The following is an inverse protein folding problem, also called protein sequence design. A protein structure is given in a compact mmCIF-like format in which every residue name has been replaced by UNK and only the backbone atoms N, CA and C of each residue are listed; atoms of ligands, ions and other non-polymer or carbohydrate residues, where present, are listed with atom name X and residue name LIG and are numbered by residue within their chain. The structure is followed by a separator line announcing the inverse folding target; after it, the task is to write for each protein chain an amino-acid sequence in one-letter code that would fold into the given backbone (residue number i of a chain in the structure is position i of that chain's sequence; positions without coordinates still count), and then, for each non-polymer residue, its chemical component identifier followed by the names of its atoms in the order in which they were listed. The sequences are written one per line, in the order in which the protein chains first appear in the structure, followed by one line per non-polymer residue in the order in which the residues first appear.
data_IF_837107645257
#
_entry.id   IF_837107645257
#
_cell.length_a   1.000
_cell.length_b   1.000
_cell.length_c   1.000
_cell.angle_alpha   90.00
_cell.angle_beta   90.00
_cell.angle_gamma   90.00
#
_symmetry.space_group_name_H-M   'P 1'
#
loop_
_entity.id
_entity.type
_entity.pdbx_description
1 polymer ?
#
# COMPACT_ATOMS: atom_id res chain seq x y z
N UNK A 1 9.85 -21.19 -0.13
CA UNK A 1 9.74 -20.67 -1.62
C UNK A 1 10.51 -19.79 -2.23
N UNK A 2 10.84 -19.76 -3.43
CA UNK A 2 12.08 -18.97 -3.66
C UNK A 2 10.86 -17.48 -4.32
N UNK A 3 11.17 -16.34 -3.47
CA UNK A 3 10.33 -15.39 -4.64
C UNK A 3 10.24 -15.17 -6.27
N UNK A 4 11.49 -15.25 -6.32
CA UNK A 4 10.88 -15.22 -8.31
C UNK A 4 10.27 -16.59 -8.94
N UNK A 5 10.16 -17.48 -8.26
CA UNK A 5 9.30 -19.08 -8.31
C UNK A 5 7.79 -18.60 -8.56
N UNK A 6 7.51 -18.08 -7.10
CA UNK A 6 6.27 -17.60 -7.16
C UNK A 6 5.80 -16.66 -7.76
N UNK A 7 6.46 -15.28 -8.05
CA UNK A 7 6.08 -14.68 -8.87
C UNK A 7 6.09 -15.12 -10.56
N UNK A 8 6.34 -15.88 -10.93
CA UNK A 8 6.38 -16.86 -12.28
C UNK A 8 5.19 -17.60 -11.90
N UNK A 9 4.95 -18.33 -11.36
CA UNK A 9 3.94 -19.22 -10.61
C UNK A 9 2.91 -18.38 -10.88
N UNK A 10 2.79 -17.38 -10.15
CA UNK A 10 1.12 -16.38 -10.19
C UNK A 10 0.57 -16.07 -11.35
N UNK A 11 2.39 -15.06 -12.32
CA UNK A 11 1.60 -14.30 -13.69
C UNK A 11 0.99 -15.55 -14.43
N UNK A 12 1.75 -16.74 -14.44
CA UNK A 12 1.45 -18.01 -15.30
C UNK A 12 -0.12 -18.46 -14.77
N UNK A 13 0.12 -18.67 -13.65
CA UNK A 13 -1.38 -18.59 -13.20
C UNK A 13 -3.00 -18.13 -13.74
N UNK A 14 -2.16 -16.79 -13.55
CA UNK A 14 -3.79 -15.98 -14.38
C UNK A 14 -3.11 -15.62 -15.30
N UNK A 15 -2.40 -15.78 -15.91
CA UNK A 15 -2.32 -16.19 -17.48
C UNK A 15 -3.14 -17.21 -18.22
N UNK A 16 -3.26 -18.04 -17.46
CA UNK A 16 -3.91 -19.62 -17.97
C UNK A 16 -5.52 -19.10 -17.95
N UNK A 17 -5.75 -18.65 -16.26
CA UNK A 17 -7.15 -18.69 -15.50
C UNK A 17 -7.53 -17.65 -16.85
N UNK A 18 -6.78 -16.75 -16.78
CA UNK A 18 -7.68 -15.63 -17.98
C UNK A 18 -7.78 -16.08 -19.00
N UNK A 19 -7.10 -16.85 -19.65
CA UNK A 19 -7.44 -17.80 -21.22
C UNK A 19 -8.56 -18.19 -21.32
N UNK A 20 -8.60 -19.47 -20.02
CA UNK A 20 -9.85 -20.12 -19.87
C UNK A 20 -11.01 -19.12 -19.83
N UNK A 21 -10.92 -18.14 -19.00
CA UNK A 21 -12.05 -17.14 -18.99
C UNK A 21 -12.49 -16.72 -20.29
N UNK A 22 -11.57 -16.49 -21.27
CA UNK A 22 -11.80 -15.56 -22.77
C UNK A 22 -12.62 -16.75 -23.30
N UNK A 23 -12.99 -18.36 -22.94
CA UNK A 23 -13.93 -19.05 -23.97
C UNK A 23 -15.33 -19.11 -22.93
N UNK A 24 -15.21 -18.05 -22.49
CA UNK A 24 -16.55 -17.26 -21.82
C UNK A 24 -17.55 -18.82 -21.30
N UNK A 25 -17.43 -19.64 -20.47
CA UNK A 25 -18.10 -20.73 -19.59
C UNK A 25 -19.17 -20.36 -19.09
N UNK A 26 -19.92 -21.38 -18.68
CA UNK A 26 -21.10 -21.39 -18.02
C UNK A 26 -20.61 -20.80 -16.71
N UNK A 27 -21.66 -19.44 -15.91
CA UNK A 27 -21.42 -19.16 -15.29
C UNK A 27 -20.55 -19.59 -13.91
N UNK A 28 -20.91 -20.96 -13.17
CA UNK A 28 -20.21 -21.56 -11.82
C UNK A 28 -19.03 -22.01 -12.45
N UNK A 29 -18.52 -22.06 -13.76
CA UNK A 29 -17.29 -22.27 -13.95
C UNK A 29 -16.68 -20.78 -14.30
N UNK A 30 -16.99 -19.47 -14.55
CA UNK A 30 -16.29 -18.30 -13.92
C UNK A 30 -16.25 -18.08 -12.89
N UNK A 31 -17.22 -18.59 -11.69
CA UNK A 31 -16.77 -18.59 -10.28
C UNK A 31 -15.93 -18.54 -9.81
N UNK A 32 -15.49 -20.41 -9.97
CA UNK A 32 -14.52 -21.39 -9.80
C UNK A 32 -13.11 -20.90 -10.28
N UNK A 33 -13.33 -20.17 -11.89
CA UNK A 33 -11.77 -19.61 -12.45
C UNK A 33 -11.76 -18.04 -11.52
N UNK A 34 -12.29 -17.39 -10.71
CA UNK A 34 -12.11 -16.55 -10.48
C UNK A 34 -11.84 -16.60 -9.03
N UNK A 35 -12.27 -17.55 -8.21
CA UNK A 35 -12.16 -18.51 -6.80
C UNK A 35 -10.18 -18.54 -6.93
N UNK A 36 -9.93 -19.72 -8.44
CA UNK A 36 -8.62 -19.53 -8.38
C UNK A 36 -7.55 -18.28 -8.96
N UNK A 37 -8.25 -17.27 -9.21
CA UNK A 37 -7.15 -15.82 -9.84
C UNK A 37 -7.26 -15.57 -8.52
N UNK A 38 -8.22 -15.29 -7.35
CA UNK A 38 -7.87 -14.76 -6.42
C UNK A 38 -6.75 -15.52 -5.34
N UNK A 39 -6.52 -16.86 -5.39
CA UNK A 39 -5.76 -17.38 -4.72
C UNK A 39 -4.42 -17.59 -5.35
N UNK A 40 -4.36 -17.35 -6.35
CA UNK A 40 -3.01 -16.95 -7.34
C UNK A 40 -2.47 -15.41 -7.39
N UNK A 41 -3.76 -14.80 -7.43
CA UNK A 41 -3.24 -13.38 -6.68
C UNK A 41 -2.82 -13.04 -5.15
N UNK A 42 -2.72 -14.19 -3.94
CA UNK A 42 -2.70 -13.64 -2.97
C UNK A 42 -1.25 -14.68 -3.06
N UNK A 43 -0.32 -15.31 -3.89
CA UNK A 43 0.59 -15.65 -3.85
C UNK A 43 1.60 -14.65 -4.32
N UNK A 44 1.14 -13.83 -5.72
CA UNK A 44 1.85 -12.60 -6.48
C UNK A 44 2.09 -11.46 -5.57
N UNK A 45 0.74 -11.03 -4.55
CA UNK A 45 0.87 -9.77 -3.66
C UNK A 45 1.98 -10.57 -2.67
N UNK A 46 1.82 -11.62 -2.11
CA UNK A 46 3.02 -11.89 -0.82
C UNK A 46 4.37 -11.34 -1.12
N UNK A 47 4.19 -12.43 -2.96
CA UNK A 47 5.99 -11.93 -3.50
C UNK A 47 6.30 -10.61 -3.70
N UNK A 48 5.41 -9.95 -4.32
CA UNK A 48 5.78 -8.68 -4.89
C UNK A 48 6.16 -7.62 -3.67
N UNK A 49 5.49 -7.78 -2.42
CA UNK A 49 5.48 -6.96 -1.34
C UNK A 49 7.24 -7.78 -0.77
N UNK A 50 7.43 -8.15 -0.64
CA UNK A 50 8.84 -8.59 -0.45
C UNK A 50 9.92 -8.67 -1.08
N UNK A 51 9.88 -8.44 -2.90
CA UNK A 51 10.47 -8.06 -3.47
C UNK A 51 10.97 -6.67 -3.42
N UNK A 52 10.38 -5.75 -2.82
CA UNK A 52 10.05 -4.27 -2.65
C UNK A 52 10.73 -4.67 -1.42
N UNK A 53 11.10 -5.13 -0.53
CA UNK A 53 11.09 -4.84 0.72
C UNK A 53 12.66 -5.30 0.90
N UNK A 54 12.84 -6.13 -0.13
CA UNK A 54 14.44 -7.09 0.07
C UNK A 54 14.88 -5.51 -0.86
N UNK A 55 14.55 -5.25 -1.75
CA UNK A 55 15.22 -3.93 -2.54
C UNK A 55 15.00 -2.72 -1.85
N UNK A 56 14.89 -2.44 -1.17
CA UNK A 56 14.49 -1.18 -0.26
C UNK A 56 15.77 -1.27 0.91
N UNK A 57 16.62 -0.08 0.90
CA UNK A 57 16.82 -0.45 2.23
C UNK A 57 16.08 0.21 3.72
N UNK A 58 16.17 -0.22 4.73
CA UNK A 58 15.59 0.66 5.80
C UNK A 58 15.39 1.68 5.72
N UNK A 59 16.28 2.73 5.32
CA UNK A 59 16.21 4.46 5.34
C UNK A 59 15.44 4.59 3.99
N UNK A 60 14.88 3.59 3.23
CA UNK A 60 14.62 4.32 2.10
C UNK A 60 13.29 3.35 1.46
N UNK A 61 12.46 2.59 2.87
CA UNK A 61 11.39 1.24 2.23
C UNK A 61 10.03 2.34 1.82
N UNK A 62 9.73 3.45 2.62
CA UNK A 62 8.99 4.20 1.69
C UNK A 62 8.79 4.96 0.17
N UNK A 63 9.92 5.38 -0.14
CA UNK A 63 10.05 5.83 -1.49
C UNK A 63 10.14 3.87 -1.99
N UNK A 64 10.34 3.63 -2.02
CA UNK A 64 10.30 1.89 -2.91
C UNK A 64 8.86 1.45 -2.99
N UNK A 65 8.41 1.22 -1.74
CA UNK A 65 6.99 1.04 -1.88
C UNK A 65 6.07 2.11 -2.56
N UNK A 66 6.30 3.43 -2.50
CA UNK A 66 5.86 4.11 -3.48
C UNK A 66 6.16 4.24 -4.86
N UNK A 67 6.78 4.23 -5.48
CA UNK A 67 7.57 3.83 -6.32
C UNK A 67 7.30 2.45 -7.00
N UNK A 68 6.82 1.25 -6.02
CA UNK A 68 6.62 0.06 -6.76
C UNK A 68 4.59 0.36 -7.08
N UNK A 69 3.93 0.89 -6.39
CA UNK A 69 2.53 1.28 -6.36
C UNK A 69 2.54 2.12 -7.76
N UNK A 70 3.16 3.36 -8.13
CA UNK A 70 3.76 4.44 -9.16
C UNK A 70 4.03 3.60 -10.47
N UNK A 71 4.80 2.64 -10.73
CA UNK A 71 5.02 1.69 -11.66
C UNK A 71 3.62 0.70 -12.10
N UNK A 72 3.14 0.26 -10.95
CA UNK A 72 1.99 -0.32 -11.23
C UNK A 72 0.76 0.50 -12.00
N UNK A 73 0.64 1.54 -11.55
CA UNK A 73 -0.13 2.52 -12.24
C UNK A 73 0.12 2.91 -13.33
N UNK A 74 1.38 2.81 -14.11
CA UNK A 74 1.58 3.50 -15.15
C UNK A 74 1.35 1.89 -16.16
N UNK A 75 1.84 0.29 -15.48
CA UNK A 75 1.42 -0.21 -16.84
C UNK A 75 0.20 -1.03 -16.70
N UNK A 76 -0.58 -0.85 -15.26
CA UNK A 76 -2.40 -0.84 -15.64
C UNK A 76 -3.14 0.44 -16.44
N UNK A 77 -2.65 1.26 -16.91
CA UNK A 77 -2.94 2.29 -17.58
C UNK A 77 -2.49 2.38 -19.05
N UNK A 78 -1.32 2.12 -19.41
CA UNK A 78 -0.98 1.58 -20.69
C UNK A 78 -1.87 -0.22 -20.96
N UNK A 79 -1.92 -0.78 -20.42
CA UNK A 79 -2.93 -2.31 -20.55
C UNK A 79 -4.45 -2.15 -20.42
N UNK A 80 -5.24 -0.50 -19.87
CA UNK A 80 -6.26 -0.29 -19.48
C UNK A 80 -6.72 0.42 -21.26
N UNK A 81 -5.90 1.11 -21.53
CA UNK A 81 -5.68 1.74 -22.66
C UNK A 81 -5.65 0.94 -24.10
N UNK A 82 -4.78 0.00 -24.06
CA UNK A 82 -5.00 -1.35 -25.07
C UNK A 82 -6.17 -1.91 -24.79
N UNK A 83 -6.58 -2.28 -23.79
CA UNK A 83 -8.01 -2.84 -24.04
C UNK A 83 -8.91 -2.21 -24.31
N UNK A 84 -9.14 -0.96 -24.17
CA UNK A 84 -9.80 -0.13 -24.82
C UNK A 84 -9.84 -0.10 -25.69
N UNK A 85 -8.78 0.34 -26.36
CA UNK A 85 -8.86 0.32 -27.88
C UNK A 85 -9.02 -0.87 -28.79
N UNK A 86 -9.21 -2.43 -28.21
CA UNK A 86 -9.26 -3.37 -28.80
C UNK A 86 -10.87 -3.86 -28.21
N UNK A 87 -11.42 -2.92 -27.40
CA UNK A 87 -13.27 -3.17 -27.06
C UNK A 87 -13.37 -2.31 -28.26
N UNK A 88 -13.14 -1.35 -28.87
CA UNK A 88 -13.60 -0.67 -29.80
C UNK A 88 -13.65 -0.69 -31.06
N UNK A 89 -11.97 -1.13 -31.86
CA UNK A 89 -12.00 -2.12 -32.90
C UNK A 89 -12.68 -3.09 -32.79
N UNK A 90 -12.97 -3.96 -32.10
CA UNK A 90 -13.99 -5.41 -31.97
C UNK A 90 -14.92 -5.00 -31.49
N UNK A 91 -15.35 -3.54 -31.67
CA UNK A 91 -17.24 -3.10 -31.08
C UNK A 91 -18.07 -4.18 -32.09
N UNK A 92 -17.91 -4.18 -33.28
CA UNK A 92 -19.27 -4.94 -34.04
C UNK A 92 -19.39 -6.38 -34.09
N UNK A 93 -17.87 -7.03 -33.12
CA UNK A 93 -18.12 -8.65 -32.98
C UNK A 93 -19.19 -8.58 -31.97
N UNK A 94 -19.64 -10.15 -31.81
CA UNK A 94 -20.05 -10.73 -31.30
C UNK A 94 -19.70 -10.42 -29.76
N UNK A 95 -18.44 -10.62 -29.29
CA UNK A 95 -18.18 -10.47 -27.96
C UNK A 95 -16.88 -10.06 -27.87
N UNK A 96 -17.01 -8.76 -27.66
CA UNK A 96 -15.68 -7.82 -27.76
C UNK A 96 -14.59 -7.85 -26.70
N UNK A 97 -15.20 -8.26 -25.41
CA UNK A 97 -14.24 -8.62 -23.92
C UNK A 97 -13.85 -10.01 -24.13
N UNK A 98 -13.79 -10.97 -25.29
CA UNK A 98 -13.24 -12.01 -25.41
C UNK A 98 -11.44 -11.39 -25.82
N UNK A 99 -11.48 -10.57 -26.82
CA UNK A 99 -10.61 -9.98 -27.52
C UNK A 99 -9.68 -9.18 -26.01
N UNK A 100 -10.26 -8.76 -25.28
CA UNK A 100 -9.49 -8.30 -23.77
C UNK A 100 -8.67 -8.72 -23.12
N UNK A 101 -9.79 -10.63 -22.95
CA UNK A 101 -9.28 -11.50 -22.15
C UNK A 101 -8.25 -11.96 -22.72
N UNK A 102 -7.94 -12.45 -23.86
CA UNK A 102 -7.18 -12.84 -24.78
C UNK A 102 -5.91 -12.13 -25.00
N UNK A 103 -5.91 -10.62 -24.97
CA UNK A 103 -5.33 -9.69 -24.88
C UNK A 103 -4.22 -9.81 -23.08
N UNK A 104 -5.08 -10.19 -21.82
CA UNK A 104 -4.49 -9.92 -21.10
C UNK A 104 -3.78 -11.15 -20.44
N UNK A 105 -4.29 -12.41 -20.89
CA UNK A 105 -3.64 -13.83 -20.81
C UNK A 105 -2.30 -13.77 -21.51
N UNK A 106 -2.33 -13.09 -23.03
CA UNK A 106 -0.74 -12.50 -23.48
C UNK A 106 0.03 -11.83 -22.72
N UNK A 107 -0.66 -10.73 -22.19
CA UNK A 107 0.05 -9.51 -21.41
C UNK A 107 0.82 -10.54 -20.07
N UNK A 108 0.11 -11.49 -19.06
CA UNK A 108 0.36 -11.88 -17.85
C UNK A 108 1.35 -13.15 -18.43
N UNK A 109 1.66 -13.44 -19.60
CA UNK A 109 2.38 -14.53 -20.34
C UNK A 109 3.54 -13.93 -19.98
N UNK A 110 3.69 -13.14 -21.13
CA UNK A 110 5.28 -11.97 -21.59
C UNK A 110 5.34 -11.45 -20.25
N UNK A 111 4.89 -10.99 -19.12
CA UNK A 111 5.17 -10.39 -17.60
C UNK A 111 6.01 -11.12 -17.14
N UNK A 112 5.25 -12.85 -17.20
CA UNK A 112 5.75 -13.86 -16.42
C UNK A 112 7.69 -14.19 -16.77
N UNK A 113 7.33 -14.30 -18.70
CA UNK A 113 8.45 -14.69 -18.90
C UNK A 113 9.55 -13.41 -18.88
N UNK A 114 9.15 -11.95 -18.44
CA UNK A 114 10.37 -11.26 -18.55
C UNK A 114 10.57 -11.38 -16.93
N UNK A 115 9.63 -11.39 -15.94
CA UNK A 115 10.35 -11.66 -14.80
C UNK A 115 10.99 -12.85 -14.36
N UNK A 116 11.32 -14.33 -15.31
CA UNK A 116 11.39 -15.25 -15.12
C UNK A 116 12.70 -14.93 -15.61
N UNK A 117 13.34 -14.38 -16.52
CA UNK A 117 14.15 -13.94 -17.38
C UNK A 117 15.20 -12.78 -16.53
N UNK A 118 14.59 -12.03 -16.07
CA UNK A 118 15.72 -10.38 -16.11
C UNK A 118 15.16 -10.12 -13.88
N UNK A 119 14.50 -11.11 -13.22
CA UNK A 119 14.48 -10.94 -12.28
C UNK A 119 15.98 -11.75 -11.40
N UNK A 120 16.77 -11.04 -10.78
CA UNK A 120 17.90 -11.29 -9.99
C UNK A 120 17.66 -12.77 -8.90
N UNK A 121 18.60 -14.02 -9.74
CA UNK A 121 18.45 -14.76 -8.96
C UNK A 121 19.10 -14.89 -7.75
N UNK A 122 20.06 -13.68 -7.18
CA UNK A 122 20.69 -13.62 -5.94
C UNK A 122 20.29 -12.81 -5.04
N UNK A 123 18.90 -12.01 -5.37
CA UNK A 123 18.63 -11.48 -4.13
C UNK A 123 18.36 -12.24 -2.34
N UNK A 124 19.72 -11.37 -1.80
CA UNK A 124 19.76 -11.98 -0.66
C UNK A 124 18.41 -12.57 0.49
N UNK A 125 17.38 -13.55 -0.24
CA UNK A 125 16.84 -13.84 0.40
C UNK A 125 17.38 -14.37 2.28
N UNK A 126 17.02 -13.25 2.77
CA UNK A 126 17.13 -13.88 4.36
C UNK A 126 17.41 -15.06 4.34
N UNK A 127 18.86 -15.96 4.65
CA UNK A 127 19.49 -17.05 4.28
C UNK A 127 18.29 -18.15 5.32
N UNK A 128 17.55 -19.30 4.26
CA UNK A 128 17.04 -20.05 4.54
C UNK A 128 16.37 -20.40 5.50
N UNK A 129 15.42 -19.37 6.31
CA UNK A 129 13.80 -19.85 7.30
C UNK A 129 13.20 -20.48 6.55
N UNK A 130 12.95 -21.64 6.48
CA UNK A 130 11.79 -22.46 6.49
C UNK A 130 10.84 -21.96 7.08
N UNK A 131 10.14 -21.61 6.46
CA UNK A 131 8.49 -21.05 6.88
C UNK A 131 7.84 -22.38 7.62
N UNK A 132 7.79 -21.93 8.91
CA UNK A 132 6.81 -23.28 10.08
C UNK A 132 5.62 -22.53 9.94
N UNK A 133 4.79 -23.28 10.74
CA UNK A 133 3.67 -23.22 11.08
C UNK A 133 3.50 -22.18 12.40
N UNK A 134 5.04 -22.78 13.11
CA UNK A 134 5.61 -22.06 14.27
C UNK A 134 5.34 -20.51 13.80
N UNK A 135 6.04 -19.98 12.60
CA UNK A 135 6.08 -18.66 12.05
C UNK A 135 4.91 -17.99 12.04
N UNK A 136 3.92 -18.69 11.50
CA UNK A 136 2.67 -18.13 11.23
C UNK A 136 1.89 -17.96 12.79
N UNK A 137 2.19 -18.82 13.55
CA UNK A 137 1.59 -18.10 14.96
C UNK A 137 2.33 -17.31 15.91
N UNK A 138 3.73 -17.66 15.68
CA UNK A 138 4.46 -15.99 15.89
C UNK A 138 3.82 -15.02 15.91
N UNK A 139 4.00 -14.62 14.06
CA UNK A 139 3.45 -13.50 13.30
C UNK A 139 1.86 -13.27 14.21
N UNK A 140 0.74 -14.27 13.90
CA UNK A 140 0.02 -13.75 14.73
C UNK A 140 -0.25 -13.03 16.28
N UNK A 141 0.48 -13.90 16.86
CA UNK A 141 0.59 -13.22 18.35
C UNK A 141 1.29 -12.07 18.03
N UNK A 142 1.99 -11.29 17.65
CA UNK A 142 2.21 -9.60 17.71
C UNK A 142 0.98 -8.81 17.33
N UNK A 143 0.87 -7.57 18.11
CA UNK A 143 -0.01 -6.83 18.16
C UNK A 143 -0.10 -6.06 17.02
N UNK A 144 0.87 -5.78 16.33
CA UNK A 144 1.79 -5.25 15.22
C UNK A 144 1.22 -5.60 13.89
N UNK A 145 0.96 -7.13 13.42
CA UNK A 145 0.19 -7.57 12.20
C UNK A 145 -1.30 -7.28 12.71
N UNK A 146 -1.86 -7.09 13.48
CA UNK A 146 -3.41 -7.11 13.61
C UNK A 146 -3.96 -5.63 13.41
N UNK A 147 -3.07 -4.97 13.75
CA UNK A 147 -3.10 -3.29 13.69
C UNK A 147 -2.80 -2.59 12.07
N UNK A 148 -1.51 -3.52 11.93
CA UNK A 148 -1.61 -3.27 10.48
C UNK A 148 -2.13 -3.85 9.07
N UNK A 149 -2.85 -5.03 9.47
CA UNK A 149 -3.89 -5.58 8.74
C UNK A 149 -5.13 -4.98 8.75
N UNK A 150 -5.82 -4.40 9.99
CA UNK A 150 -6.53 -3.17 10.37
C UNK A 150 -6.65 -1.89 9.96
N UNK A 151 -5.17 -1.34 9.55
CA UNK A 151 -5.33 -0.18 8.68
C UNK A 151 -5.35 -0.78 7.16
N UNK A 152 -4.78 -1.68 6.73
CA UNK A 152 -5.48 -1.89 5.21
C UNK A 152 -6.69 -2.00 5.20
N UNK A 153 -6.99 -2.72 6.16
CA UNK A 153 -8.78 -3.50 5.93
C UNK A 153 -10.10 -2.08 5.97
N UNK A 154 -9.83 -1.19 6.98
CA UNK A 154 -10.26 -0.01 6.87
C UNK A 154 -10.02 0.83 5.28
N UNK A 155 -8.77 1.29 5.27
CA UNK A 155 -8.28 2.02 3.89
C UNK A 155 -8.64 1.17 2.70
N UNK A 156 -8.76 0.10 2.33
CA UNK A 156 -9.12 -0.48 1.42
C UNK A 156 -10.69 -0.71 1.35
N UNK A 157 -11.35 -0.93 2.61
CA UNK A 157 -12.18 -1.02 2.46
C UNK A 157 -13.62 0.60 2.07
N UNK A 158 -12.94 1.63 2.61
CA UNK A 158 -13.33 2.85 1.99
C UNK A 158 -12.79 3.07 0.50
N UNK A 159 -11.36 2.06 0.36
CA UNK A 159 -11.37 2.11 -1.47
C UNK A 159 -12.47 1.86 -2.38
N UNK A 160 -13.18 0.67 -1.91
CA UNK A 160 -13.96 -0.40 -2.09
C UNK A 160 -15.47 0.31 -2.65
N UNK A 161 -15.72 0.94 -1.61
CA UNK A 161 -17.01 2.38 -1.55
C UNK A 161 -16.52 3.38 -2.53
N UNK A 162 -15.75 3.97 -2.41
CA UNK A 162 -15.28 4.96 -3.13
C UNK A 162 -15.40 4.44 -5.16
N UNK A 163 -15.18 3.70 -5.17
CA UNK A 163 -15.56 3.23 -6.11
C UNK A 163 -17.05 3.12 -7.36
N UNK A 164 -17.82 3.20 -6.35
CA UNK A 164 -19.01 3.59 -6.02
C UNK A 164 -19.49 5.33 -7.13
N UNK A 165 -18.19 6.16 -6.68
CA UNK A 165 -18.11 7.31 -7.36
C UNK A 165 -18.44 7.62 -8.61
N UNK A 166 -18.25 6.09 -9.47
CA UNK A 166 -17.99 6.18 -10.88
C UNK A 166 -19.77 6.31 -11.13
N UNK A 167 -20.43 5.36 -10.54
CA UNK A 167 -21.71 5.16 -10.87
C UNK A 167 -22.54 6.76 -10.36
N UNK A 168 -22.45 6.88 -9.22
CA UNK A 168 -22.44 8.40 -8.66
C UNK A 168 -23.07 9.47 -9.65
N UNK A 169 -21.43 9.61 -10.59
CA UNK A 169 -21.57 10.47 -11.65
C UNK A 169 -22.37 10.60 -12.51
N UNK A 170 -22.92 9.20 -13.22
CA UNK A 170 -23.97 8.84 -14.04
C UNK A 170 -25.19 8.75 -13.68
N UNK A 171 -25.34 8.19 -12.64
CA UNK A 171 -26.64 8.34 -12.23
C UNK A 171 -27.37 9.14 -11.26
N UNK A 172 -26.79 10.37 -10.73
CA UNK A 172 -27.17 11.17 -10.03
C UNK A 172 -26.75 12.32 -10.63
N UNK A 173 -25.80 12.68 -10.94
CA UNK A 173 -25.02 13.76 -11.37
C UNK A 173 -25.27 14.15 -12.76
N UNK A 174 -25.46 13.34 -13.76
CA UNK A 174 -26.00 13.11 -14.74
C UNK A 174 -25.09 13.22 -16.12
N UNK A 175 -23.56 13.53 -15.75
CA UNK A 175 -22.15 13.27 -16.14
C UNK A 175 -22.19 12.16 -17.36
N UNK A 176 -22.06 12.01 -18.92
CA UNK A 176 -21.69 10.99 -19.93
C UNK A 176 -20.83 10.14 -19.45
N UNK A 177 -21.13 9.06 -19.98
CA UNK A 177 -20.54 7.32 -19.37
C UNK A 177 -19.47 7.62 -19.75
N UNK A 178 -18.78 8.34 -21.20
CA UNK A 178 -17.46 8.55 -21.79
C UNK A 178 -16.86 9.27 -20.94
N UNK A 179 -17.19 10.68 -20.31
CA UNK A 179 -16.39 11.15 -19.02
C UNK A 179 -15.99 10.87 -17.80
N UNK A 180 -16.79 9.92 -17.76
CA UNK A 180 -16.95 9.00 -16.29
C UNK A 180 -16.29 8.18 -16.35
N UNK A 181 -16.00 7.44 -17.51
CA UNK A 181 -14.99 6.26 -17.80
C UNK A 181 -13.73 6.85 -17.75
N UNK A 182 -13.06 8.26 -18.68
CA UNK A 182 -12.12 8.82 -18.68
C UNK A 182 -11.92 8.98 -16.88
N UNK A 183 -12.42 9.67 -16.43
CA UNK A 183 -12.25 9.98 -14.72
C UNK A 183 -11.65 8.45 -14.27
N UNK A 184 -12.57 7.87 -14.21
CA UNK A 184 -12.23 6.40 -13.77
C UNK A 184 -11.18 5.91 -14.06
N UNK A 185 -10.64 6.09 -15.18
CA UNK A 185 -9.08 5.84 -15.96
C UNK A 185 -8.03 6.19 -15.19
N UNK A 186 -8.28 7.65 -15.20
CA UNK A 186 -7.38 8.76 -14.57
C UNK A 186 -7.24 8.48 -12.74
N UNK A 187 -8.52 8.17 -12.36
CA UNK A 187 -8.20 7.76 -10.99
C UNK A 187 -7.41 6.49 -10.44
N UNK A 188 -7.98 5.56 -11.63
CA UNK A 188 -7.79 4.31 -10.80
C UNK A 188 -6.20 4.04 -11.65
N UNK A 189 -5.87 4.62 -12.10
CA UNK A 189 -4.23 4.73 -12.64
C UNK A 189 -3.28 5.69 -12.71
N UNK A 190 -3.87 7.01 -12.69
CA UNK A 190 -2.55 8.38 -12.86
C UNK A 190 -2.62 8.55 -12.01
N UNK A 191 -3.71 8.98 -10.86
CA UNK A 191 -3.34 9.00 -9.57
C UNK A 191 -2.40 8.03 -8.69
N UNK A 192 -2.13 7.15 -9.09
CA UNK A 192 -1.55 6.08 -8.49
C UNK A 192 -0.11 6.35 -8.42
N UNK A 193 0.52 7.15 -9.73
CA UNK A 193 1.29 7.57 -10.47
C UNK A 193 2.09 8.06 -9.70
N UNK A 194 1.61 9.65 -8.81
CA UNK A 194 1.61 10.59 -8.34
C UNK A 194 1.07 10.37 -6.68
N UNK A 195 0.49 9.89 -6.53
CA UNK A 195 0.34 10.28 -5.06
C UNK A 195 1.24 9.11 -4.22
N UNK A 196 1.18 7.68 -5.11
CA UNK A 196 2.12 7.08 -4.03
C UNK A 196 4.04 7.04 -3.75
N UNK A 197 4.09 8.04 -5.00
CA UNK A 197 5.33 8.24 -5.15
C UNK A 197 6.12 9.35 -4.05
N UNK A 198 4.99 10.43 -3.97
CA UNK A 198 4.82 11.67 -3.11
C UNK A 198 4.88 10.79 -1.56
N UNK A 199 3.86 10.59 -1.54
CA UNK A 199 3.54 9.78 -0.17
C UNK A 199 4.83 9.21 0.55
N UNK A 200 5.37 7.93 -0.44
CA UNK A 200 6.50 7.40 -0.16
C UNK A 200 8.05 8.20 0.08
N UNK A 201 7.87 9.38 -0.53
CA UNK A 201 9.21 10.45 -0.51
C UNK A 201 9.22 11.21 0.56
N UNK A 202 7.69 11.06 1.01
CA UNK A 202 7.53 12.27 2.24
C UNK A 202 7.34 11.24 3.71
N UNK A 203 7.21 10.12 3.55
CA UNK A 203 7.34 8.92 4.38
C UNK A 203 9.05 8.97 4.68
N UNK A 204 9.83 8.81 3.64
CA UNK A 204 11.18 8.76 4.24
C UNK A 204 12.02 9.81 4.85
N UNK A 205 11.30 11.10 4.19
CA UNK A 205 11.91 12.40 5.09
C UNK A 205 11.60 12.61 6.64
N UNK A 206 10.11 12.35 6.96
CA UNK A 206 9.65 12.28 8.26
C UNK A 206 10.35 11.06 9.01
N UNK A 207 10.87 9.70 8.20
CA UNK A 207 11.32 8.54 8.58
C UNK A 207 10.17 8.00 9.65
N UNK A 208 8.85 8.04 9.27
CA UNK A 208 7.72 7.61 9.87
C UNK A 208 6.77 7.29 8.96
N UNK A 209 6.85 6.26 8.04
CA UNK A 209 5.59 5.97 7.14
C UNK A 209 3.55 5.94 7.97
N UNK A 210 3.76 5.69 9.35
CA UNK A 210 3.08 5.36 9.80
C UNK A 210 2.44 6.88 10.10
N UNK A 211 3.27 8.00 10.55
CA UNK A 211 2.54 9.33 10.47
C UNK A 211 2.22 9.86 9.31
N UNK A 212 3.25 9.38 8.48
CA UNK A 212 2.64 10.15 6.52
C UNK A 212 1.32 9.25 6.69
N UNK A 213 1.04 8.14 7.17
CA UNK A 213 -0.46 7.61 6.48
C UNK A 213 -1.17 8.38 7.37
N UNK A 214 -1.11 9.04 8.43
CA UNK A 214 -2.22 9.25 9.11
C UNK A 214 -2.30 11.52 8.92
N UNK A 215 -1.49 11.73 8.55
CA UNK A 215 -1.92 13.27 7.82
C UNK A 215 -2.10 13.06 6.48
N UNK A 216 -2.00 11.91 5.45
CA UNK A 216 -2.90 11.74 4.93
C UNK A 216 -4.51 11.27 4.61
N UNK A 217 -4.69 10.79 5.94
CA UNK A 217 -5.98 9.77 6.46
C UNK A 217 -6.58 11.18 7.01
N UNK A 218 -6.05 12.08 7.88
CA UNK A 218 -6.69 13.42 8.04
C UNK A 218 -7.07 14.16 7.12
N UNK A 219 -6.36 14.62 5.99
CA UNK A 219 -6.98 14.88 4.98
C UNK A 219 -7.69 14.22 3.72
N UNK A 220 -8.45 12.88 4.00
CA UNK A 220 -9.13 12.44 3.29
C UNK A 220 -10.30 12.37 4.23
N UNK A 221 -10.37 12.38 5.20
CA UNK A 221 -11.19 13.03 6.22
C UNK A 221 -11.99 13.61 5.53
N UNK A 222 -11.74 14.94 5.31
CA UNK A 222 -11.31 16.29 5.40
C UNK A 222 -12.37 16.56 3.51
N UNK A 223 -11.96 15.79 2.78
CA UNK A 223 -12.14 15.78 1.68
C UNK A 223 -13.69 14.78 1.06
N UNK A 224 -13.46 13.66 2.30
CA UNK A 224 -14.72 12.99 2.25
C UNK A 224 -15.72 13.52 2.89
N UNK A 225 -15.72 14.38 4.08
CA UNK A 225 -16.78 15.28 4.24
C UNK A 225 -16.81 16.15 3.25
N UNK A 226 -16.21 16.98 2.46
CA UNK A 226 -16.77 17.90 1.21
C UNK A 226 -17.31 17.09 0.24
N UNK A 227 -16.91 15.76 0.02
CA UNK A 227 -17.57 15.01 -0.92
C UNK A 227 -19.38 14.93 -0.54
N UNK A 228 -19.48 14.20 1.12
CA UNK A 228 -20.70 14.19 1.27
C UNK A 228 -21.51 15.71 1.14
N UNK A 229 -21.06 16.36 1.29
CA UNK A 229 -22.23 17.72 1.44
C UNK A 229 -21.75 18.28 0.02
N UNK A 230 -21.47 18.22 -1.12
CA UNK A 230 -21.49 18.12 -2.08
C UNK A 230 -22.38 18.14 -2.94
N UNK A 231 -23.28 19.78 -3.82
CA UNK A 231 -24.00 19.88 -4.57
C UNK A 231 -24.79 18.73 -5.39
N UNK A 232 -25.59 18.07 -5.57
CA UNK A 232 -26.07 17.12 -6.67
C UNK A 232 -26.68 18.04 -7.81
N UNK A 233 -26.11 18.70 -8.52
CA UNK A 233 -26.40 19.24 -9.36
C UNK A 233 -25.19 18.89 -10.51
N UNK A 234 -25.88 19.20 -11.80
CA UNK A 234 -24.68 18.63 -13.06
C UNK A 234 -23.73 20.40 -13.21
N UNK A 235 -24.48 21.19 -12.87
CA UNK A 235 -23.47 22.40 -13.11
C UNK A 235 -21.93 22.47 -12.01
N UNK A 236 -22.27 21.59 -10.81
CA UNK A 236 -21.43 20.85 -9.82
C UNK A 236 -20.49 20.05 -10.56
N UNK A 237 -20.48 19.30 -11.73
CA UNK A 237 -20.31 18.07 -11.96
C UNK A 237 -18.34 18.35 -12.17
N UNK A 238 -17.82 19.60 -13.08
CA UNK A 238 -16.44 19.82 -12.77
C UNK A 238 -15.57 19.68 -11.54
N UNK A 239 -16.59 20.72 -10.65
CA UNK A 239 -16.25 20.35 -9.13
C UNK A 239 -15.76 19.26 -8.76
N UNK A 240 -16.57 18.60 -8.80
CA UNK A 240 -16.66 17.12 -8.17
C UNK A 240 -15.88 15.83 -8.88
N UNK A 241 -15.35 16.33 -10.10
CA UNK A 241 -14.50 15.51 -10.79
C UNK A 241 -13.31 15.54 -10.09
N UNK A 242 -13.07 17.52 -10.29
CA UNK A 242 -11.73 17.65 -9.53
C UNK A 242 -11.53 17.10 -8.05
N UNK A 243 -12.36 16.98 -7.23
CA UNK A 243 -12.58 16.70 -5.33
C UNK A 243 -12.33 15.09 -5.70
N UNK A 244 -13.19 14.11 -6.48
CA UNK A 244 -12.63 12.46 -6.65
C UNK A 244 -11.66 12.69 -7.66
N UNK A 245 -10.52 13.34 -7.97
CA UNK A 245 -9.23 13.02 -8.43
C UNK A 245 -8.45 13.39 -7.20
N UNK A 246 -8.66 14.67 -6.71
CA UNK A 246 -7.77 15.08 -5.26
C UNK A 246 -7.87 13.90 -4.21
N UNK A 247 -9.72 13.26 -4.07
CA UNK A 247 -9.41 12.53 -3.02
C UNK A 247 -7.94 10.89 -3.67
N UNK A 248 -8.57 10.56 -4.80
CA UNK A 248 -7.73 9.30 -5.61
C UNK A 248 -6.18 9.47 -4.90
N UNK A 249 -5.55 11.00 -5.55
CA UNK A 249 -4.03 10.61 -5.53
C UNK A 249 -3.86 11.28 -3.52
N UNK A 250 -4.63 11.41 -2.75
CA UNK A 250 -4.55 11.07 -1.72
C UNK A 250 -4.78 9.77 -1.13
N UNK A 251 -5.67 8.92 -1.37
CA UNK A 251 -5.74 7.55 -0.96
C UNK A 251 -5.01 6.24 -1.78
N UNK A 252 -4.39 7.34 -3.16
CA UNK A 252 -3.08 6.26 -3.65
C UNK A 252 -1.74 6.29 -2.92
N UNK A 253 -1.52 7.97 -2.22
CA UNK A 253 -0.66 7.94 -1.39
C UNK A 253 -0.50 7.03 -0.01
N UNK A 254 -1.91 6.73 0.39
CA UNK A 254 -2.16 5.82 1.88
C UNK A 254 -1.51 4.56 1.61
N UNK A 255 -2.02 4.31 0.35
CA UNK A 255 -1.94 2.98 -0.09
C UNK A 255 0.06 2.72 -0.55
N UNK A 256 0.41 3.64 -0.79
CA UNK A 256 1.74 3.92 -1.23
C UNK A 256 2.83 4.00 0.48
N UNK A 257 2.33 3.95 1.15
CA UNK A 257 3.18 3.75 2.53
C UNK A 257 2.28 2.79 3.70
N UNK A 258 1.07 2.20 3.42
CA UNK A 258 0.62 1.64 4.54
C UNK A 258 1.46 0.09 4.78
N UNK A 259 2.16 -0.55 3.78
CA UNK A 259 3.03 -1.92 3.90
C UNK A 259 4.44 -0.97 4.55
N UNK A 260 4.68 0.00 4.34
CA UNK A 260 6.17 0.27 4.48
C UNK A 260 5.85 0.55 6.19
N UNK A 261 4.76 0.93 6.28
CA UNK A 261 4.20 0.68 8.41
C UNK A 261 4.94 -0.19 9.03
N UNK A 262 5.04 -1.14 8.52
CA UNK A 262 5.66 -2.78 8.73
C UNK A 262 7.11 -2.79 9.34
N UNK A 263 7.74 -1.86 8.50
CA UNK A 263 9.36 -1.57 8.92
C UNK A 263 9.32 -0.61 10.50
N UNK A 264 8.64 -0.18 10.94
CA UNK A 264 8.23 0.39 12.03
C UNK A 264 7.59 -0.06 13.19
N UNK A 265 7.10 -1.53 13.23
CA UNK A 265 6.53 -2.37 14.41
C UNK A 265 7.62 -3.55 14.56
N UNK A 266 9.00 -3.74 14.24
CA UNK A 266 9.99 -4.20 14.64
C UNK A 266 9.98 -5.77 14.13
N UNK A 267 8.97 -5.87 12.95
CA UNK A 267 9.01 -7.36 12.43
C UNK A 267 10.13 -7.81 11.67
N UNK A 268 10.92 -8.65 12.22
CA UNK A 268 12.24 -9.15 11.43
C UNK A 268 12.01 -9.66 9.76
N UNK A 269 12.91 -9.23 8.86
CA UNK A 269 12.52 -9.59 7.79
C UNK A 269 12.55 -10.48 7.40
N UNK A 270 12.96 -11.60 8.40
CA UNK A 270 13.02 -13.14 7.59
C UNK A 270 11.21 -13.45 7.87
N UNK A 271 10.79 -13.00 9.11
CA UNK A 271 9.12 -13.02 8.74
C UNK A 271 8.05 -12.26 8.07
N UNK A 272 8.83 -11.35 7.00
CA UNK A 272 8.15 -10.25 6.23
C UNK A 272 7.12 -11.19 5.33
N UNK A 273 7.28 -12.27 4.52
CA UNK A 273 6.46 -12.96 3.97
C UNK A 273 5.26 -13.43 4.57
N UNK A 274 5.44 -13.97 5.77
CA UNK A 274 4.26 -14.74 6.51
C UNK A 274 3.91 -13.72 7.14
N UNK A 275 4.04 -12.20 7.37
CA UNK A 275 3.78 -11.22 8.14
C UNK A 275 2.47 -10.30 6.72
N UNK A 276 3.24 -10.34 5.76
CA UNK A 276 2.49 -9.61 4.87
C UNK A 276 1.17 -10.62 3.83
N UNK A 277 1.82 -12.04 3.79
CA UNK A 277 0.46 -13.11 3.31
C UNK A 277 -0.72 -12.98 4.19
N UNK A 278 -0.67 -12.67 5.92
CA UNK A 278 -1.42 -12.73 6.95
C UNK A 278 -1.97 -11.34 6.96
N UNK A 279 -1.19 -10.51 6.60
CA UNK A 279 -2.03 -8.82 6.60
C UNK A 279 -2.34 -8.60 5.06
N UNK A 280 -2.27 -9.18 4.05
CA UNK A 280 -2.74 -9.42 2.79
C UNK A 280 -4.64 -9.97 3.03
N UNK A 281 -4.23 -11.54 3.65
CA UNK A 281 -6.01 -12.34 3.91
C UNK A 281 -6.60 -11.68 4.41
N UNK A 282 -6.24 -10.68 5.69
CA UNK A 282 -7.27 -9.83 6.87
C UNK A 282 -7.69 -8.51 6.02
N UNK A 283 -6.40 -7.72 5.37
CA UNK A 283 -6.66 -6.29 4.86
C UNK A 283 -7.55 -6.22 3.56
N UNK A 284 -7.71 -7.52 2.56
CA UNK A 284 -7.82 -7.88 1.38
C UNK A 284 -9.41 -8.21 1.40
N UNK A 285 -10.02 -8.80 2.92
CA UNK A 285 -11.30 -9.44 2.89
C UNK A 285 -12.61 -8.25 2.51
N UNK A 286 -12.57 -7.07 2.47
CA UNK A 286 -13.53 -6.26 2.13
C UNK A 286 -14.09 -6.22 0.48
N UNK A 287 -13.07 -7.10 -0.31
CA UNK A 287 -13.40 -7.32 -1.80
C UNK A 287 -14.65 -8.35 -1.77
N UNK A 288 -14.81 -9.35 -0.87
CA UNK A 288 -16.07 -10.09 -0.48
C UNK A 288 -16.92 -9.87 -0.28
N UNK A 289 -17.34 -8.76 0.54
CA UNK A 289 -18.62 -7.79 1.10
C UNK A 289 -18.79 -6.83 0.82
N UNK A 290 -17.95 -6.01 0.75
CA UNK A 290 -17.91 -4.37 0.46
C UNK A 290 -19.33 -3.71 -0.95
N UNK A 291 -18.58 -4.47 -1.80
CA UNK A 291 -19.52 -4.82 -2.79
C UNK A 291 -20.99 -5.10 -2.80
N UNK A 292 -21.13 -6.02 -2.34
CA UNK A 292 -22.74 -6.47 -2.13
C UNK A 292 -23.13 -5.73 -1.08
N UNK A 293 -22.02 -5.00 -0.32
CA UNK A 293 -22.83 -4.05 1.00
C UNK A 293 -23.55 -3.02 0.59
N UNK A 294 -22.66 -2.11 -0.35
CA UNK A 294 -22.92 -1.22 -1.25
C UNK A 294 -24.17 -1.31 -1.92
N UNK A 295 -23.66 -2.18 -2.64
CA UNK A 295 -24.92 -2.62 -3.87
C UNK A 295 -26.90 -2.98 -2.98
N UNK A 296 -26.58 -3.55 -1.85
CA UNK A 296 -27.74 -3.43 -0.82
C UNK A 296 -28.36 -2.20 -0.11
N UNK A 297 -27.23 -1.68 -0.63
CA UNK A 297 -27.55 0.03 0.39
C UNK A 297 -28.73 0.81 -1.13
N UNK A 298 -27.81 0.49 -2.13
CA UNK A 298 -28.38 1.48 -3.56
C UNK A 298 -29.69 0.58 -3.69
N UNK A 299 -30.01 -0.81 -3.70
CA UNK A 299 -31.22 -1.61 -3.80
C UNK A 299 -32.16 -1.29 -2.93
N UNK A 300 -32.23 -0.84 -1.31
CA UNK A 300 -32.71 -0.54 -0.56
C UNK A 300 -33.36 0.85 -0.19
N UNK A 301 -32.16 1.86 -0.72
CA UNK A 301 -32.85 3.34 -0.19
C UNK A 301 -32.98 4.01 -1.46
N UNK A 302 -32.52 3.53 -2.74
CA UNK A 302 -32.59 3.85 -3.93
C UNK A 302 -31.21 5.29 -4.52
N UNK A 303 -31.16 5.60 -5.55
CA UNK A 303 -29.73 6.27 -5.68
C UNK A 303 -29.14 7.19 -4.94
N UNK A 304 -30.31 8.43 -4.93
CA UNK A 304 -29.98 9.44 -4.21
C UNK A 304 -29.65 9.33 -2.65
N UNK A 305 -30.39 8.87 -2.02
CA UNK A 305 -30.43 8.48 -0.40
C UNK A 305 -28.91 7.27 -0.30
N UNK A 306 -28.64 6.62 -1.26
CA UNK A 306 -28.00 5.47 -1.37
C UNK A 306 -26.46 5.56 -1.20
N UNK A 307 -26.49 6.30 -2.26
CA UNK A 307 -25.16 7.34 -2.58
C UNK A 307 -24.68 7.91 -1.08
N UNK A 308 -25.37 8.70 -0.55
CA UNK A 308 -24.67 9.16 0.80
C UNK A 308 -24.63 8.58 1.93
N UNK A 309 -25.02 7.32 1.95
CA UNK A 309 -24.98 6.41 2.91
C UNK A 309 -23.76 5.99 2.36
N UNK A 310 -23.50 5.71 1.18
CA UNK A 310 -22.20 4.96 1.13
C UNK A 310 -21.09 6.19 1.13
N UNK A 311 -21.16 7.49 0.77
CA UNK A 311 -20.22 8.58 1.36
C UNK A 311 -20.29 8.66 2.52
N UNK A 312 -21.25 7.90 3.79
CA UNK A 312 -21.04 8.27 5.23
C UNK A 312 -20.05 7.10 5.44
N UNK A 313 -20.30 5.98 4.83
CA UNK A 313 -19.73 4.66 4.99
C UNK A 313 -18.17 5.01 4.57
N UNK A 314 -17.78 5.56 4.02
CA UNK A 314 -16.34 5.88 3.20
C UNK A 314 -15.63 6.70 4.63
N UNK A 315 -16.54 8.17 5.28
CA UNK A 315 -16.24 8.91 6.27
C UNK A 315 -15.56 8.11 7.38
N UNK A 316 -16.35 6.63 7.66
CA UNK A 316 -16.66 6.03 8.75
C UNK A 316 -15.46 5.46 8.84
N UNK A 317 -15.39 4.55 7.60
CA UNK A 317 -13.93 3.56 7.51
C UNK A 317 -12.57 4.58 7.44
N UNK A 318 -12.17 5.56 6.94
CA UNK A 318 -11.01 6.67 6.89
C UNK A 318 -10.87 7.02 8.31
N UNK A 319 -12.03 7.22 9.21
CA UNK A 319 -11.90 7.28 10.61
C UNK A 319 -11.20 6.79 11.74
N UNK A 320 -11.60 5.64 11.47
CA UNK A 320 -11.02 4.06 12.13
C UNK A 320 -9.58 3.85 11.07
N UNK A 321 -9.73 4.04 10.25
CA UNK A 321 -8.15 3.87 9.52
C UNK A 321 -6.99 4.66 10.29
N UNK A 322 -7.51 6.46 10.16
CA UNK A 322 -7.17 7.54 11.32
C UNK A 322 -6.70 6.73 12.87
N UNK A 323 -7.54 6.59 13.27
CA UNK A 323 -7.98 6.01 14.55
C UNK A 323 -6.73 4.89 15.44
N UNK A 324 -6.69 3.81 14.61
CA UNK A 324 -5.67 2.87 14.37
C UNK A 324 -4.13 3.77 14.19
N UNK A 325 -3.77 4.26 13.04
CA UNK A 325 -2.46 5.18 13.04
C UNK A 325 -2.26 6.14 14.56
N UNK A 326 -3.30 6.43 15.15
CA UNK A 326 -2.84 6.67 16.54
C UNK A 326 -2.73 5.49 17.31
N UNK A 327 -3.15 4.38 17.44
CA UNK A 327 -2.78 3.44 17.91
C UNK A 327 -1.92 3.01 18.11
N UNK A 328 -1.21 2.58 16.14
CA UNK A 328 -0.05 1.98 16.06
C UNK A 328 1.27 2.84 16.77
N UNK A 329 1.08 4.42 16.66
CA UNK A 329 2.23 5.66 16.93
C UNK A 329 2.42 5.42 18.41
N UNK A 330 1.02 5.14 19.23
CA UNK A 330 1.60 4.95 20.77
C UNK A 330 1.94 3.93 21.21
N UNK A 331 1.75 2.77 20.61
CA UNK A 331 2.24 1.12 20.61
C UNK A 331 3.35 1.40 20.17
N UNK A 332 4.55 2.19 18.87
CA UNK A 332 5.95 2.15 18.69
C UNK A 332 6.38 3.00 19.58
N UNK A 333 5.70 3.99 20.17
CA UNK A 333 6.35 4.90 21.20
C UNK A 333 6.33 3.95 22.82
N UNK A 334 5.41 2.62 23.06
CA UNK A 334 5.47 2.08 24.49
C UNK A 334 6.99 0.96 23.99
N UNK A 335 7.00 0.59 22.49
CA UNK A 335 8.06 -0.39 22.26
C UNK A 335 9.65 0.29 22.81
N UNK A 336 9.68 1.38 22.34
CA UNK A 336 11.15 2.47 21.82
C UNK A 336 11.33 2.70 24.02
N UNK A 337 10.58 3.25 25.01
CA UNK A 337 10.44 3.21 25.79
C UNK A 337 10.47 1.90 26.74
N UNK A 338 10.44 0.79 26.04
CA UNK A 338 11.05 -0.77 26.92
C UNK A 338 12.20 -0.84 26.45
N UNK A 339 12.44 -0.87 25.47
CA UNK A 339 14.64 -0.78 25.11
C UNK A 339 14.73 0.37 25.31
N UNK A 340 14.48 1.55 25.59
CA UNK A 340 15.35 2.54 26.19
C UNK A 340 15.77 1.89 28.09
N UNK A 341 14.58 1.55 28.64
CA UNK A 341 14.57 0.94 29.75
C UNK A 341 15.21 -0.13 30.29
N UNK A 342 15.16 -1.58 29.56
CA UNK A 342 16.04 -2.40 29.51
C UNK A 342 17.75 -2.19 28.99
N UNK A 343 17.93 -1.31 28.17
CA UNK A 343 19.72 -0.57 28.35
C UNK A 343 20.15 0.04 29.16
N UNK A 344 19.50 0.28 30.05
CA UNK A 344 19.69 0.99 31.33
C UNK A 344 20.06 -0.21 32.87
N UNK A 345 19.30 -1.42 32.26
CA UNK A 345 20.06 -2.02 33.48
C UNK A 345 20.61 -3.36 33.04
N UNK A 346 21.39 -3.00 31.26
CA UNK A 346 22.19 -3.61 31.19
C UNK A 346 23.85 -3.41 31.32
N UNK A 347 24.59 -4.22 32.45
CA UNK A 347 26.35 -3.63 32.98
C UNK A 347 26.61 -3.36 32.08
N UNK A 348 27.51 -2.16 32.23
CA UNK A 348 28.83 -1.76 31.24
C UNK A 348 29.92 -2.96 31.42
N UNK A 349 29.54 -3.50 29.97
CA UNK A 349 30.41 -4.57 29.58
C UNK A 349 30.21 -5.19 28.07
N UNK A 350 29.16 -5.18 27.59
CA UNK A 350 28.42 -6.06 26.57
C UNK A 350 27.79 -5.35 25.66
N UNK A 351 27.39 -4.41 25.42
CA UNK A 351 26.79 -3.71 24.34
C UNK A 351 27.43 -2.67 23.45
N UNK A 352 28.82 -3.06 23.39
CA UNK A 352 29.59 -1.81 22.07
C UNK A 352 29.36 -2.85 20.44
N UNK A 353 29.43 -4.03 20.90
CA UNK A 353 29.81 -4.94 19.24
C UNK A 353 28.69 -4.60 18.00
N UNK A 354 27.40 -4.15 18.05
CA UNK A 354 26.75 -3.71 17.22
C UNK A 354 27.13 -2.39 16.66
N UNK A 355 27.26 -1.30 17.35
CA UNK A 355 26.98 -0.26 16.87
C UNK A 355 28.85 0.38 16.51
N UNK A 356 29.83 -0.79 17.03
CA UNK A 356 31.17 -0.33 16.39
C UNK A 356 31.04 -0.82 15.50
N UNK A 357 30.69 -1.84 14.99
CA UNK A 357 30.52 -2.67 13.23
C UNK A 357 30.21 -1.31 12.33
N UNK A 358 29.12 -0.85 13.25
CA UNK A 358 28.87 0.31 11.98
C UNK A 358 29.51 1.36 12.01
N UNK A 359 30.19 2.03 13.06
CA UNK A 359 30.95 3.30 13.10
C UNK A 359 32.44 2.88 12.70
N UNK A 360 33.02 1.50 12.48
CA UNK A 360 34.27 1.04 12.20
C UNK A 360 34.29 1.24 10.46
N UNK A 361 33.36 0.93 9.87
CA UNK A 361 33.19 1.50 8.42
C UNK A 361 33.25 3.04 8.01
N UNK A 362 33.18 4.16 9.19
CA UNK A 362 33.20 5.94 8.80
C UNK A 362 34.40 6.31 10.02
N UNK A 363 35.63 5.27 10.28
CA UNK A 363 36.25 5.54 10.67
C UNK A 363 36.98 6.66 11.94
N UNK A 364 35.53 6.23 12.83
CA UNK A 364 36.09 7.12 14.09
C UNK A 364 35.81 5.97 15.34
N UNK A 365 37.12 6.21 16.18
CA UNK A 365 37.42 5.50 17.40
C UNK A 365 36.15 5.17 18.57
N UNK A 366 37.09 4.37 19.08
CA UNK A 366 36.07 3.77 20.17
C UNK A 366 35.78 4.91 21.12
N UNK A 367 36.62 5.77 21.54
CA UNK A 367 36.65 6.64 22.64
C UNK A 367 35.78 8.21 22.11
N UNK A 368 35.86 8.04 21.05
CA UNK A 368 35.04 9.31 20.33
C UNK A 368 33.26 9.45 20.44
N UNK A 369 32.94 8.02 19.97
CA UNK A 369 31.68 7.67 19.73
C UNK A 369 31.11 7.38 21.26
N UNK A 370 32.11 7.52 22.21
CA UNK A 370 31.49 7.29 24.03
C UNK A 370 31.35 8.76 24.53
N UNK A 371 31.94 9.82 23.80
CA UNK A 371 32.11 11.40 24.09
C UNK A 371 30.92 11.45 23.35
N UNK A 372 30.27 11.34 22.52
CA UNK A 372 29.41 12.00 21.53
C UNK A 372 27.97 11.26 22.36
N UNK A 373 28.19 10.47 22.65
CA UNK A 373 26.89 9.69 23.38
C UNK A 373 26.89 10.19 24.35
N UNK A 374 27.95 10.98 25.55
CA UNK A 374 27.79 11.57 26.74
C UNK A 374 27.32 12.70 27.12
N UNK A 375 27.75 13.79 25.34
CA UNK A 375 26.99 14.52 25.38
C UNK A 375 25.75 14.77 25.39
N UNK A 376 25.26 14.21 24.12
CA UNK A 376 23.80 14.03 24.13
C UNK A 376 23.24 13.42 24.72
N UNK A 377 23.54 12.88 26.13
CA UNK A 377 22.59 12.22 26.90
C UNK A 377 22.66 13.58 27.84
N UNK A 378 23.74 14.30 28.21
CA UNK A 378 23.93 15.14 28.85
C UNK A 378 22.76 16.60 28.17
N UNK A 379 23.01 16.78 26.71
CA UNK A 379 21.96 17.57 26.43
C UNK A 379 20.23 17.45 26.74
N UNK A 380 20.18 16.02 26.55
CA UNK A 380 18.48 15.53 26.98
C UNK A 380 18.07 15.69 28.17
N UNK A 381 19.10 15.70 29.14
CA UNK A 381 19.15 15.43 30.68
C UNK A 381 18.51 17.16 30.97
N UNK A 382 19.22 18.19 30.15
CA UNK A 382 19.32 19.45 30.69
C UNK A 382 18.17 20.46 29.93
N UNK A 383 17.33 19.90 29.54
CA UNK A 383 16.15 20.68 29.09
C UNK A 383 16.78 22.05 28.03
N UNK A 384 17.65 21.50 27.01
CA UNK A 384 17.84 22.76 26.26
C UNK A 384 16.89 22.94 25.16
N UNK A 385 16.89 24.25 25.04
CA UNK A 385 15.27 24.52 23.81
C UNK A 385 16.51 24.67 22.45
N UNK A 386 15.66 24.74 21.24
CA UNK A 386 16.08 24.64 20.20
C UNK A 386 17.34 25.63 19.62
N UNK A 387 18.10 26.44 20.47
CA UNK A 387 17.88 27.87 19.90
C UNK A 387 19.71 27.58 19.63
N UNK A 388 20.89 26.28 20.00
CA UNK A 388 21.97 26.81 20.07
C UNK A 388 22.91 25.31 18.55
N UNK A 389 22.02 26.07 17.43
CA UNK A 389 22.83 25.15 16.26
C UNK A 389 23.68 26.26 15.71
N UNK A 390 24.35 27.06 16.27
CA UNK A 390 24.40 28.83 15.03
C UNK A 390 26.39 29.15 15.66
N UNK A 391 26.81 27.91 15.95
CA UNK A 391 28.72 28.30 16.53
C UNK A 391 29.21 27.14 16.55
N UNK A 392 29.58 26.72 15.25
CA UNK A 392 30.59 26.48 15.21
C UNK A 392 31.25 26.09 13.89
N UNK A 393 32.94 27.10 13.79
CA UNK A 393 33.25 27.66 13.14
C UNK A 393 33.96 26.21 12.11
N UNK A 394 33.58 27.25 10.79
CA UNK A 394 33.90 26.80 9.54
C UNK A 394 35.47 27.20 9.68
N UNK A 395 36.75 25.97 10.44
CA UNK A 395 37.83 25.87 9.63
C UNK A 395 37.76 24.97 7.91
N UNK A 396 38.38 26.25 7.35
CA UNK A 396 38.80 26.14 6.00
C UNK A 396 40.61 24.78 6.07
N UNK A 397 40.51 24.12 4.94
CA UNK A 397 41.54 23.66 4.55
C UNK A 397 41.05 23.39 2.68
N UNK A 398 42.24 23.62 2.25
CA UNK A 398 42.45 23.53 0.93
C UNK A 398 41.89 22.27 -0.27
#
# INVERSE_FOLDING_TARGET
LNTKRLLVFSLIGESILTGLYALIPAFWVIEMIQAGMALVNIFFWTSFIKSIRILGKDSSQGKIFGLGEGFRGITGSAATLVALQIVTVFAERTCPIRYVLIFYTVYYFLVGICIWKFYPNNLREAEGHRQTWRDYVEVMKKPAIWLVSLLIFTTYSMQVAFEYTTSYMTQVIGISAVTVGTVATLRDNICGVVGSPMAGAWADRIKSPTRVALYLLLIEIALCILLFFSPESREFGPALIGLILIISVVLYGVRGVYYSTMSETGIPVSLTATATAMVAVLGYTPDMFMTLWCGHILDTYGYQAGYHRIFGLMILFVCLAAAICVVMLRYQRRIAKRHCNSETDCIPGKIAEPFYELNKEKGETQDECKSKKMDRIHCFNAGCGPDLQSSVPQNRIL
#
